data_IF_245949201124
#
_entry.id   IF_245949201124
#
_cell.length_a   1.000
_cell.length_b   1.000
_cell.length_c   1.000
_cell.angle_alpha   90.00
_cell.angle_beta   90.00
_cell.angle_gamma   90.00
#
_symmetry.space_group_name_H-M   'P 1'
#
loop_
_entity.id
_entity.type
_entity.pdbx_description
1 polymer ?
#
# COMPACT_ATOMS: atom_id res chain seq x y z
N UNK A 1 -19.19 23.62 -0.88
CA UNK A 1 -18.57 22.27 -0.35
C UNK A 1 -17.16 22.62 -1.15
N UNK A 2 -16.05 22.18 -1.13
CA UNK A 2 -14.96 21.38 -1.58
C UNK A 2 -14.74 20.33 -1.47
N UNK A 3 -14.69 19.04 -2.01
CA UNK A 3 -13.91 18.27 -2.19
C UNK A 3 -13.36 17.41 -3.22
N UNK A 4 -12.10 17.51 -2.61
CA UNK A 4 -10.82 16.66 -3.22
C UNK A 4 -10.50 15.82 -2.54
N UNK A 5 -9.81 14.27 -3.74
CA UNK A 5 -9.36 13.74 -3.13
C UNK A 5 -7.83 13.72 -4.16
N UNK A 6 -6.51 13.16 -3.26
CA UNK A 6 -5.45 12.53 -3.83
C UNK A 6 -5.23 11.68 -3.32
N UNK A 7 -4.85 10.60 -4.61
CA UNK A 7 -4.57 9.31 -4.46
C UNK A 7 -3.11 9.26 -4.59
N UNK A 8 -2.32 8.65 -3.41
CA UNK A 8 -0.67 7.99 -3.92
C UNK A 8 -0.97 6.79 -4.30
N UNK A 9 -0.37 6.86 -5.70
CA UNK A 9 -0.27 5.52 -6.74
C UNK A 9 0.53 4.79 -6.10
N UNK A 10 0.29 3.06 -5.97
CA UNK A 10 0.92 1.90 -5.53
C UNK A 10 0.81 1.30 -4.32
N UNK A 11 0.65 2.46 -3.46
CA UNK A 11 -0.08 1.77 -1.87
C UNK A 11 -1.96 2.38 -2.37
N UNK A 12 -2.01 2.81 -3.37
CA UNK A 12 -3.82 3.24 -3.67
C UNK A 12 -4.76 3.58 -2.25
N UNK A 13 -3.36 4.62 -1.74
CA UNK A 13 -4.08 5.15 -0.67
C UNK A 13 -4.72 6.49 -1.13
N UNK A 14 -6.16 7.02 -0.39
CA UNK A 14 -6.89 8.25 -0.53
C UNK A 14 -6.56 9.15 0.44
N UNK A 15 -6.15 10.35 0.34
CA UNK A 15 -6.45 11.49 1.17
C UNK A 15 -7.14 12.49 1.12
N UNK A 16 -7.92 12.83 1.16
CA UNK A 16 -9.44 14.12 1.55
C UNK A 16 -8.84 15.18 1.64
N UNK A 17 -8.93 16.45 1.01
CA UNK A 17 -9.08 17.76 1.34
C UNK A 17 -10.42 18.23 1.45
N UNK A 18 -11.34 18.69 2.37
CA UNK A 18 -12.69 19.04 2.55
C UNK A 18 -12.85 20.18 3.28
N UNK A 19 -13.63 20.76 2.10
CA UNK A 19 -12.94 22.55 2.05
C UNK A 19 -14.81 23.82 2.50
N UNK A 20 -14.83 24.46 3.10
CA UNK A 20 -15.70 25.61 3.23
C UNK A 20 -15.34 26.45 2.80
N UNK A 21 -15.63 27.17 1.52
CA UNK A 21 -14.81 28.65 0.70
C UNK A 21 -15.63 29.75 1.53
N UNK A 22 -16.77 29.55 2.10
CA UNK A 22 -17.51 30.74 2.57
C UNK A 22 -16.96 30.89 3.94
N UNK A 23 -16.04 29.92 4.72
CA UNK A 23 -14.89 30.04 5.75
C UNK A 23 -13.76 30.49 5.30
N UNK A 24 -12.94 29.78 4.30
CA UNK A 24 -11.44 29.78 3.94
C UNK A 24 -11.31 28.69 4.92
N UNK A 25 -11.99 27.58 5.25
CA UNK A 25 -11.26 27.09 5.68
C UNK A 25 -11.46 25.45 5.32
N UNK A 26 -10.67 24.28 5.97
CA UNK A 26 -10.61 23.44 5.18
C UNK A 26 -10.24 21.79 6.47
N UNK A 27 -10.61 20.93 6.33
CA UNK A 27 -9.78 19.88 6.99
C UNK A 27 -9.08 18.27 6.43
N UNK A 28 -8.30 17.86 6.25
CA UNK A 28 -7.84 17.22 5.65
C UNK A 28 -8.17 15.82 6.15
N UNK A 29 -8.32 14.23 5.87
CA UNK A 29 -8.34 12.97 6.20
C UNK A 29 -7.73 12.19 5.80
N UNK A 30 -6.91 11.77 6.40
CA UNK A 30 -5.68 10.23 6.31
C UNK A 30 -4.84 10.63 5.44
N UNK A 31 -4.23 11.82 5.35
CA UNK A 31 -3.52 12.58 4.83
C UNK A 31 -2.08 11.48 4.80
N UNK A 32 -0.72 11.20 4.10
CA UNK A 32 0.09 10.50 3.82
C UNK A 32 1.29 11.65 4.13
N UNK A 33 1.94 11.24 4.95
CA UNK A 33 3.16 12.37 5.31
C UNK A 33 3.78 13.07 4.46
N UNK A 34 3.80 12.85 2.45
CA UNK A 34 4.20 13.93 1.77
C UNK A 34 2.81 14.61 1.19
N UNK A 35 2.81 15.70 2.20
CA UNK A 35 1.83 16.85 2.46
C UNK A 35 1.84 17.70 1.47
N UNK A 36 2.82 18.11 0.40
CA UNK A 36 3.14 19.09 -0.34
C UNK A 36 1.72 18.87 -1.61
N UNK A 37 0.82 18.33 -1.90
CA UNK A 37 -0.11 18.20 -3.00
C UNK A 37 -1.29 18.77 -1.97
N UNK A 38 -1.49 18.05 -0.69
CA UNK A 38 -2.71 19.01 0.11
C UNK A 38 -2.72 20.28 0.41
N UNK A 39 -1.34 20.63 0.52
CA UNK A 39 -1.44 22.34 0.79
C UNK A 39 -1.07 22.72 -0.63
N UNK A 40 -0.79 22.15 -1.84
CA UNK A 40 -1.42 22.81 -3.29
C UNK A 40 -2.77 23.09 -3.31
N UNK A 41 -3.31 21.80 -2.87
CA UNK A 41 -4.74 21.86 -3.25
C UNK A 41 -5.86 22.55 -2.21
N UNK A 42 -5.04 22.96 -0.90
CA UNK A 42 -5.85 24.45 -0.04
C UNK A 42 -5.15 25.53 -0.55
N UNK A 43 -4.02 25.90 -1.02
CA UNK A 43 -4.21 27.21 -1.35
C UNK A 43 -4.68 27.25 -2.80
N UNK A 44 -4.70 26.77 -3.96
CA UNK A 44 -5.58 26.74 -5.40
C UNK A 44 -7.23 27.07 -5.12
N UNK A 45 -7.46 26.37 -3.49
CA UNK A 45 -9.19 26.78 -3.31
C UNK A 45 -9.11 28.01 -2.62
N UNK A 46 -8.27 28.46 -2.02
CA UNK A 46 -7.94 29.63 -1.50
C UNK A 46 -8.29 28.92 0.22
N UNK A 47 -8.06 28.09 1.06
CA UNK A 47 -8.21 27.14 1.92
C UNK A 47 -7.18 27.13 3.20
N UNK A 48 -7.42 27.52 3.77
CA UNK A 48 -6.78 27.18 5.47
C UNK A 48 -7.02 25.83 5.80
N UNK A 49 -6.20 24.97 5.97
CA UNK A 49 -5.96 23.54 6.54
C UNK A 49 -6.35 23.67 8.35
N UNK A 50 -6.94 24.08 8.96
CA UNK A 50 -7.72 24.03 10.50
C UNK A 50 -7.27 22.44 11.02
N UNK A 51 -7.71 21.23 10.52
CA UNK A 51 -7.50 20.03 11.02
C UNK A 51 -7.37 18.80 10.18
N UNK A 52 -7.16 17.96 10.75
CA UNK A 52 -6.31 16.99 10.37
C UNK A 52 -6.84 15.79 11.39
N UNK A 53 -7.74 14.58 10.28
CA UNK A 53 -8.25 13.30 11.08
C UNK A 53 -7.53 12.11 10.84
N UNK A 54 -7.12 11.23 11.23
CA UNK A 54 -7.23 9.94 11.12
C UNK A 54 -7.90 9.30 11.06
N UNK A 55 -8.70 8.43 10.48
CA UNK A 55 -9.33 7.48 11.00
C UNK A 55 -8.86 6.10 11.50
N UNK A 56 -7.71 5.08 11.50
CA UNK A 56 -7.01 4.64 12.31
C UNK A 56 -5.18 4.67 12.80
N UNK A 57 -4.88 4.01 13.18
CA UNK A 57 -3.29 4.02 13.24
C UNK A 57 -2.69 2.51 11.55
N UNK A 58 -2.68 3.78 10.46
CA UNK A 58 -2.55 3.45 9.50
C UNK A 58 -1.24 2.20 9.59
N UNK A 59 -1.93 0.82 8.65
CA UNK A 59 -0.32 0.02 8.75
C UNK A 59 0.59 -0.17 7.26
N UNK A 60 0.44 0.64 6.85
CA UNK A 60 0.67 0.58 5.13
C UNK A 60 1.36 1.75 4.68
N UNK A 61 1.02 3.10 5.39
CA UNK A 61 1.80 3.94 5.52
C UNK A 61 2.09 4.96 6.24
N UNK A 62 2.94 6.29 6.51
CA UNK A 62 3.24 6.69 7.53
C UNK A 62 2.22 8.16 7.38
N UNK A 63 1.61 8.53 8.80
CA UNK A 63 0.76 10.03 8.79
C UNK A 63 1.15 10.99 8.47
N UNK A 64 0.66 11.71 7.53
CA UNK A 64 1.27 13.45 7.37
C UNK A 64 0.36 14.33 8.45
N UNK A 65 -0.14 13.80 9.43
CA UNK A 65 -0.65 15.05 10.69
C UNK A 65 0.54 16.00 11.30
N UNK A 66 1.96 15.12 11.51
CA UNK A 66 2.72 15.33 12.76
C UNK A 66 3.57 16.52 11.00
N UNK A 67 3.50 16.27 9.77
CA UNK A 67 4.07 17.29 8.81
C UNK A 67 3.44 18.77 8.81
N UNK A 68 2.19 18.56 8.38
CA UNK A 68 0.92 19.45 8.35
C UNK A 68 1.39 20.16 9.50
N UNK A 69 1.41 19.53 11.08
CA UNK A 69 1.60 20.40 12.01
C UNK A 69 2.82 20.88 12.03
N UNK A 70 3.94 20.61 11.59
CA UNK A 70 5.66 21.37 11.73
C UNK A 70 5.20 22.25 10.91
N UNK A 71 4.15 22.55 9.73
CA UNK A 71 4.33 23.13 8.23
C UNK A 71 3.31 24.50 8.96
N UNK A 72 1.93 24.17 9.63
CA UNK A 72 1.05 25.21 9.76
C UNK A 72 1.13 25.68 11.43
N UNK A 73 2.08 24.65 12.13
CA UNK A 73 2.01 25.21 13.47
C UNK A 73 1.03 24.87 14.34
N UNK A 74 0.54 26.30 15.47
CA UNK A 74 -0.55 25.87 16.27
C UNK A 74 -2.09 26.28 15.63
N UNK A 75 -2.16 26.68 14.33
CA UNK A 75 -3.46 26.92 13.60
C UNK A 75 -4.20 24.68 13.10
N UNK A 76 -3.51 24.66 12.70
CA UNK A 76 -3.87 22.89 12.72
C UNK A 76 -3.82 22.26 13.94
N UNK A 77 -5.08 21.65 13.49
CA UNK A 77 -5.50 20.40 15.33
C UNK A 77 -5.35 19.16 14.59
N UNK A 78 -4.66 18.31 14.89
CA UNK A 78 -4.59 16.58 14.80
C UNK A 78 -5.95 16.51 15.61
N UNK A 79 -6.60 15.22 15.42
CA UNK A 79 -7.45 14.30 15.71
C UNK A 79 -7.43 13.30 15.54
N UNK A 80 -7.35 12.73 16.25
CA UNK A 80 -7.11 11.10 16.21
C UNK A 80 -8.04 9.88 17.45
N UNK A 81 -9.07 9.07 17.19
CA UNK A 81 -9.73 8.07 17.75
C UNK A 81 -8.81 7.53 19.21
N UNK A 82 -9.39 7.40 20.45
CA UNK A 82 -9.22 7.11 21.38
C UNK A 82 -10.18 5.68 22.05
N UNK A 83 -10.65 5.35 21.37
CA UNK A 83 -11.81 4.41 21.53
C UNK A 83 -11.15 2.69 21.35
N UNK A 84 -9.62 2.43 21.01
CA UNK A 84 -9.04 1.35 21.04
C UNK A 84 -8.71 1.50 22.31
N UNK A 85 -7.78 2.20 23.37
CA UNK A 85 -7.09 2.29 24.59
C UNK A 85 -6.00 3.07 24.39
N UNK A 86 -5.06 2.98 25.38
CA UNK A 86 -3.84 4.05 24.87
C UNK A 86 -2.74 3.71 23.67
N UNK A 87 -2.82 1.96 23.48
CA UNK A 87 -1.83 1.35 22.61
C UNK A 87 -2.21 1.48 21.29
N UNK A 88 -3.84 2.54 20.70
CA UNK A 88 -4.12 2.66 19.69
C UNK A 88 -4.50 4.22 19.27
N UNK A 89 -3.94 5.13 20.75
CA UNK A 89 -3.89 6.19 20.65
C UNK A 89 -2.92 6.80 20.24
N UNK A 90 -2.71 7.89 19.28
CA UNK A 90 -1.93 8.63 18.37
C UNK A 90 -1.22 9.55 19.45
N UNK A 91 0.35 9.51 19.84
CA UNK A 91 0.60 10.23 21.04
C UNK A 91 0.61 11.79 20.23
N UNK A 92 0.93 11.91 18.99
CA UNK A 92 0.86 13.10 18.22
C UNK A 92 -0.55 13.60 18.07
N UNK A 93 -1.47 13.02 18.49
CA UNK A 93 -3.16 13.83 18.65
C UNK A 93 -3.49 14.44 19.48
N UNK A 94 -3.34 16.14 18.61
CA UNK A 94 -4.07 17.61 19.98
C UNK A 94 -5.16 16.64 20.42
N UNK A 95 -6.07 16.34 20.04
CA UNK A 95 -7.50 15.79 20.22
C UNK A 95 -8.27 14.65 20.11
N UNK A 96 -8.07 13.97 20.80
CA UNK A 96 -8.13 12.64 21.22
C UNK A 96 -10.18 12.23 20.51
N UNK A 97 -10.62 11.74 19.73
CA UNK A 97 -12.43 11.84 19.54
C UNK A 97 -13.00 10.64 20.26
N UNK A 98 -14.12 10.58 20.65
CA UNK A 98 -14.90 9.57 21.18
C UNK A 98 -15.93 9.62 20.21
N UNK A 99 -17.16 8.41 20.20
CA UNK A 99 -17.88 8.03 19.57
C UNK A 99 -19.01 9.02 19.78
N UNK A 100 -19.65 10.05 18.21
CA UNK A 100 -20.26 10.88 18.39
C UNK A 100 -19.75 11.99 18.79
N UNK A 101 -18.14 12.21 18.66
CA UNK A 101 -17.59 13.60 18.79
C UNK A 101 -17.78 14.06 17.40
N UNK A 102 -17.84 15.91 17.33
CA UNK A 102 -17.64 16.50 16.30
C UNK A 102 -16.48 17.29 15.77
N UNK A 103 -16.34 18.05 14.79
CA UNK A 103 -15.23 18.98 14.22
C UNK A 103 -15.96 19.41 13.13
N UNK A 104 -16.41 20.96 13.66
CA UNK A 104 -16.42 21.93 12.38
C UNK A 104 -15.82 22.37 11.78
N UNK A 105 -16.09 22.71 10.15
CA UNK A 105 -15.44 23.33 9.30
C UNK A 105 -16.58 24.25 8.73
N UNK A 106 -16.70 25.75 8.92
CA UNK A 106 -17.53 26.74 8.60
C UNK A 106 -18.75 25.70 8.57
N UNK A 107 -19.55 25.64 7.90
CA UNK A 107 -20.83 25.04 7.25
C UNK A 107 -20.67 23.57 7.01
N UNK A 108 -19.66 22.82 7.35
CA UNK A 108 -19.19 21.21 7.48
C UNK A 108 -19.53 21.03 8.90
N UNK A 109 -20.23 19.77 9.26
CA UNK A 109 -20.36 19.33 10.21
C UNK A 109 -19.43 17.80 10.09
N UNK A 110 -18.27 17.23 10.73
CA UNK A 110 -17.90 16.03 10.66
C UNK A 110 -17.86 15.06 11.90
N UNK A 111 -18.30 14.29 12.18
CA UNK A 111 -18.75 13.40 13.10
C UNK A 111 -18.11 12.00 13.25
N UNK A 112 -17.02 12.11 14.43
CA UNK A 112 -16.44 10.42 14.56
C UNK A 112 -17.31 9.41 14.96
N UNK A 113 -17.43 8.31 14.07
CA UNK A 113 -18.53 7.13 14.71
C UNK A 113 -17.41 6.13 15.09
N UNK A 114 -17.73 5.47 16.15
CA UNK A 114 -16.83 4.30 16.36
C UNK A 114 -17.06 3.00 15.52
N UNK A 115 -15.86 2.61 14.85
CA UNK A 115 -16.32 1.41 13.91
C UNK A 115 -15.23 0.39 13.67
N UNK A 116 -15.42 -0.26 15.12
CA UNK A 116 -14.00 -1.55 14.99
C UNK A 116 -13.96 -2.79 14.38
N UNK A 117 -13.09 -2.89 13.51
CA UNK A 117 -13.23 -3.75 12.92
C UNK A 117 -12.45 -4.44 12.11
N UNK A 118 -11.24 -3.12 10.94
CA UNK A 118 -10.04 -2.82 10.90
C UNK A 118 -8.87 -3.05 11.54
N UNK A 119 -9.54 -1.94 12.74
CA UNK A 119 -8.29 -1.70 13.79
C UNK A 119 -9.72 -1.51 14.96
N UNK A 120 -9.09 -1.86 16.14
CA UNK A 120 -9.67 -1.87 17.68
C UNK A 120 -10.31 -0.37 17.47
N UNK A 121 -9.39 0.87 17.59
CA UNK A 121 -9.91 2.29 17.16
C UNK A 121 -10.74 2.84 16.48
N UNK A 122 -10.73 2.04 14.97
CA UNK A 122 -10.97 2.60 13.66
C UNK A 122 -12.47 3.77 14.02
N UNK A 123 -12.33 4.73 13.71
CA UNK A 123 -13.86 5.29 12.99
C UNK A 123 -13.94 5.80 11.75
N UNK A 124 -14.84 5.44 11.25
CA UNK A 124 -15.68 6.46 10.05
C UNK A 124 -16.64 7.83 10.65
N UNK A 125 -15.98 8.63 9.83
CA UNK A 125 -16.26 10.11 9.91
C UNK A 125 -17.71 9.92 9.03
N UNK A 126 -18.67 10.90 9.42
CA UNK A 126 -19.70 11.50 8.59
C UNK A 126 -19.51 13.01 8.68
N UNK A 127 -20.25 12.80 7.10
CA UNK A 127 -20.07 14.82 7.07
C UNK A 127 -21.63 15.13 6.68
N UNK A 128 -21.57 15.89 7.47
CA UNK A 128 -23.11 17.07 6.96
C UNK A 128 -22.90 18.46 6.46
N UNK A 129 -23.44 18.60 5.30
CA UNK A 129 -23.52 19.70 4.93
C UNK A 129 -24.85 20.26 5.44
N UNK A 130 -24.64 21.21 6.54
CA UNK A 130 -25.39 22.18 7.22
C UNK A 130 -26.24 23.06 6.61
N UNK A 131 -25.83 23.44 5.36
CA UNK A 131 -26.64 24.50 4.71
C UNK A 131 -27.84 23.48 3.55
N UNK A 132 -27.86 22.20 3.70
CA UNK A 132 -28.42 21.17 2.83
C UNK A 132 -29.62 20.55 4.24
N UNK A 133 -28.73 19.94 4.72
CA UNK A 133 -29.49 18.99 6.06
C UNK A 133 -28.36 19.18 7.31
N UNK A 134 -29.04 19.30 8.60
CA UNK A 134 -28.44 18.91 9.84
C UNK A 134 -28.73 17.48 10.67
N UNK A 135 -29.08 16.55 10.06
CA UNK A 135 -29.53 15.47 10.23
C UNK A 135 -29.48 13.97 9.37
N UNK A 136 -28.97 14.80 7.78
CA UNK A 136 -28.83 13.08 6.90
C UNK A 136 -27.25 13.38 6.50
N UNK A 137 -26.13 12.24 7.10
CA UNK A 137 -25.18 12.35 6.56
C UNK A 137 -24.89 12.21 4.64
N UNK A 138 -24.00 13.28 4.63
CA UNK A 138 -24.30 13.64 2.59
C UNK A 138 -22.88 12.10 2.41
N UNK A 139 -21.93 12.48 3.15
CA UNK A 139 -20.99 11.41 2.79
C UNK A 139 -20.02 10.75 4.14
N UNK A 140 -20.07 9.59 4.03
CA UNK A 140 -18.95 8.61 4.93
C UNK A 140 -17.66 8.30 4.28
N UNK A 141 -16.43 9.23 5.17
CA UNK A 141 -15.30 8.80 4.98
C UNK A 141 -14.97 7.33 5.82
N UNK A 142 -15.15 6.35 5.53
CA UNK A 142 -15.03 4.88 5.51
C UNK A 142 -13.57 4.44 6.00
N UNK A 143 -12.41 5.16 5.76
CA UNK A 143 -11.58 4.63 6.30
C UNK A 143 -11.04 3.35 5.66
N UNK A 144 -10.73 2.39 6.35
CA UNK A 144 -10.67 1.04 6.15
C UNK A 144 -11.48 0.09 6.46
N UNK A 145 -12.73 0.68 6.85
CA UNK A 145 -13.68 -0.24 7.11
C UNK A 145 -14.66 -0.41 5.56
N UNK A 146 -14.77 0.29 5.05
CA UNK A 146 -15.57 -0.19 3.93
C UNK A 146 -15.38 0.78 2.52
N UNK A 147 -14.72 -0.21 1.79
CA UNK A 147 -14.06 -0.08 -0.02
C UNK A 147 -15.49 -0.13 -0.83
N UNK A 148 -14.88 0.35 -1.80
CA UNK A 148 -15.93 -0.28 -3.13
C UNK A 148 -15.95 -1.63 -3.82
N UNK A 149 -16.87 -2.35 -3.41
CA UNK A 149 -16.92 -3.92 -3.05
C UNK A 149 -15.93 -4.64 -2.23
N UNK A 150 -15.68 -4.00 -1.28
CA UNK A 150 -15.15 -4.98 0.16
C UNK A 150 -15.16 -4.14 1.01
N UNK A 151 -14.41 -4.90 2.13
CA UNK A 151 -14.21 -4.37 3.53
C UNK A 151 -12.99 -5.00 3.80
N UNK A 152 -12.51 -3.63 5.28
CA UNK A 152 -11.12 -3.77 5.74
C UNK A 152 -10.90 -5.21 6.05
N UNK A 153 -9.46 -5.53 6.33
CA UNK A 153 -9.10 -6.94 7.08
C UNK A 153 -8.91 -6.67 8.34
N UNK A 154 -9.20 -7.64 9.35
CA UNK A 154 -9.53 -7.52 10.34
C UNK A 154 -8.13 -8.55 11.40
N UNK A 155 -6.92 -8.69 10.36
CA UNK A 155 -5.98 -9.74 10.39
C UNK A 155 -4.35 -9.03 10.90
N UNK A 156 -4.38 -7.93 10.80
CA UNK A 156 -3.15 -7.57 10.71
C UNK A 156 -2.58 -7.39 12.91
N UNK A 157 -3.15 -7.57 13.55
CA UNK A 157 -3.43 -7.59 15.02
C UNK A 157 -2.37 -8.86 15.37
N UNK A 158 -2.23 -9.62 14.35
CA UNK A 158 -2.11 -11.39 15.07
C UNK A 158 -3.52 -11.98 14.84
N UNK A 159 -2.87 -13.47 15.59
CA UNK A 159 -4.35 -14.29 15.14
C UNK A 159 -5.61 -14.08 16.62
N UNK A 160 -5.13 -13.59 17.75
CA UNK A 160 -6.21 -13.45 18.93
C UNK A 160 -7.07 -12.07 19.01
N UNK A 161 -6.36 -11.50 18.18
CA UNK A 161 -6.75 -10.40 17.77
C UNK A 161 -8.12 -10.30 16.67
N UNK A 162 -7.38 -11.14 15.56
CA UNK A 162 -8.08 -11.67 14.53
C UNK A 162 -9.55 -11.71 14.81
N UNK A 163 -9.39 -12.74 15.60
CA UNK A 163 -11.11 -13.46 15.95
C UNK A 163 -11.98 -12.42 16.86
N UNK A 164 -11.33 -11.68 17.52
CA UNK A 164 -11.99 -10.34 18.28
C UNK A 164 -12.62 -9.03 16.68
N UNK A 165 -11.43 -8.66 16.02
CA UNK A 165 -11.70 -8.11 15.22
C UNK A 165 -12.42 -8.24 13.86
N UNK A 166 -12.96 -9.52 13.66
CA UNK A 166 -13.53 -9.86 12.81
C UNK A 166 -14.96 -9.94 13.04
N UNK A 167 -15.20 -10.45 14.69
CA UNK A 167 -16.50 -10.20 15.00
C UNK A 167 -16.99 -8.92 15.24
N UNK A 168 -16.33 -8.29 16.00
CA UNK A 168 -16.78 -6.59 15.92
C UNK A 168 -16.75 -5.99 14.68
N UNK A 169 -16.37 -6.70 13.42
CA UNK A 169 -16.32 -6.02 11.55
C UNK A 169 -17.44 -6.14 11.20
N UNK A 170 -18.03 -7.70 11.57
CA UNK A 170 -19.44 -7.91 11.56
C UNK A 170 -19.94 -6.65 12.41
N UNK A 171 -20.25 -7.25 13.42
CA UNK A 171 -21.27 -6.17 14.19
C UNK A 171 -21.30 -4.58 13.67
N UNK A 172 -20.28 -3.64 13.60
CA UNK A 172 -20.00 -2.41 12.88
C UNK A 172 -21.09 -2.54 11.42
N UNK A 173 -20.66 -3.22 10.41
CA UNK A 173 -21.23 -3.53 9.09
C UNK A 173 -22.72 -3.91 9.31
N UNK A 174 -23.17 -4.28 10.14
CA UNK A 174 -24.91 -5.17 10.11
C UNK A 174 -25.19 -4.48 11.11
N UNK A 175 -24.74 -3.91 12.00
CA UNK A 175 -25.67 -3.16 12.85
C UNK A 175 -25.61 -1.65 12.90
N UNK A 176 -24.06 -1.24 12.99
CA UNK A 176 -23.80 0.22 13.12
C UNK A 176 -24.02 1.14 11.64
N UNK A 177 -23.60 0.35 10.58
CA UNK A 177 -23.84 1.34 8.83
C UNK A 177 -25.63 0.85 8.65
N UNK A 178 -26.41 0.21 9.47
CA UNK A 178 -27.62 -0.48 8.89
C UNK A 178 -28.19 0.85 8.61
N UNK A 179 -28.02 2.31 9.52
CA UNK A 179 -28.94 3.29 10.17
C UNK A 179 -28.14 4.25 9.19
N UNK A 180 -27.73 4.40 7.88
CA UNK A 180 -26.86 5.39 7.36
C UNK A 180 -28.13 5.34 6.10
N UNK A 181 -28.33 6.51 5.94
CA UNK A 181 -28.98 6.10 4.44
C UNK A 181 -28.28 5.84 3.23
N UNK A 182 -29.40 5.34 2.19
CA UNK A 182 -28.91 4.57 0.92
C UNK A 182 -27.87 5.50 -0.33
N UNK A 183 -28.28 6.78 -0.16
CA UNK A 183 -27.88 7.50 -1.31
C UNK A 183 -26.26 8.26 -0.45
N UNK A 184 -26.02 8.37 1.11
CA UNK A 184 -25.04 8.32 1.58
C UNK A 184 -23.63 7.61 0.76
N UNK A 185 -22.62 9.17 0.37
CA UNK A 185 -21.46 8.76 -0.51
C UNK A 185 -20.46 7.84 0.55
N UNK A 186 -19.78 6.62 0.06
CA UNK A 186 -18.41 6.22 0.44
C UNK A 186 -17.81 6.94 -0.31
N UNK A 187 -16.42 7.20 0.76
CA UNK A 187 -15.51 7.51 0.35
C UNK A 187 -13.76 6.66 1.10
N UNK A 188 -13.76 5.82 0.46
CA UNK A 188 -12.38 4.63 1.98
C UNK A 188 -11.16 5.61 1.47
N UNK A 189 -10.18 4.96 2.49
CA UNK A 189 -8.99 5.04 2.19
C UNK A 189 -7.81 4.58 1.73
N UNK A 190 -8.47 3.70 1.00
CA UNK A 190 -7.82 2.83 -0.20
C UNK A 190 -8.79 1.96 -1.49
N UNK A 191 -8.40 1.91 -2.61
CA UNK A 191 -9.15 1.64 -3.85
C UNK A 191 -7.92 0.60 -4.30
N UNK A 192 -8.13 0.31 -5.85
CA UNK A 192 -7.66 -1.09 -6.29
C UNK A 192 -6.32 -1.05 -6.12
N UNK A 193 -5.69 -2.29 -5.65
CA UNK A 193 -4.05 -1.90 -5.28
C UNK A 193 -3.73 -2.29 -4.08
N UNK A 194 -4.40 -1.64 -3.23
CA UNK A 194 -4.30 -1.65 -1.58
C UNK A 194 -4.42 -3.46 -1.26
N UNK A 195 -3.49 -3.75 -0.15
CA UNK A 195 -2.76 -4.81 0.49
C UNK A 195 -4.11 -4.79 1.62
N UNK A 196 -5.06 -3.39 2.11
CA UNK A 196 -5.87 -3.40 3.48
C UNK A 196 -6.86 -4.05 3.09
N UNK A 197 -7.34 -4.77 2.13
CA UNK A 197 -8.35 -5.45 1.67
C UNK A 197 -8.45 -6.11 0.34
N UNK A 198 -9.28 -7.35 0.41
CA UNK A 198 -9.52 -7.93 -0.76
C UNK A 198 -10.65 -7.75 -1.81
N UNK A 199 -9.74 -7.97 -3.26
CA UNK A 199 -10.96 -7.02 -4.48
C UNK A 199 -11.24 -5.72 -4.29
N UNK A 200 -10.82 -5.07 -3.54
CA UNK A 200 -11.23 -3.82 -3.97
C UNK A 200 -11.80 -3.37 -5.22
N UNK A 201 -12.77 -2.26 -5.85
CA UNK A 201 -13.08 -2.12 -6.70
C UNK A 201 -11.83 -0.77 -7.87
N UNK A 202 -12.29 -0.81 -8.82
CA UNK A 202 -11.95 0.60 -9.25
C UNK A 202 -12.07 1.76 -9.83
N UNK A 203 -13.40 1.53 -8.63
CA UNK A 203 -13.99 3.04 -8.69
C UNK A 203 -13.60 3.69 -7.31
N UNK A 204 -12.98 4.96 -7.21
CA UNK A 204 -12.69 5.41 -6.26
C UNK A 204 -13.94 5.88 -4.94
N UNK A 205 -15.46 6.18 -5.03
CA UNK A 205 -16.14 5.97 -4.47
C UNK A 205 -17.60 5.15 -4.98
N UNK A 206 -18.64 4.97 -4.08
CA UNK A 206 -19.76 4.43 -4.06
C UNK A 206 -21.11 4.72 -2.66
N UNK A 207 -22.15 4.19 -3.24
CA UNK A 207 -23.01 4.65 -1.88
C UNK A 207 -23.26 3.66 -1.00
N UNK A 208 -23.56 3.98 0.19
CA UNK A 208 -24.32 2.90 1.68
C UNK A 208 -25.28 1.60 0.80
N UNK A 209 -26.15 2.78 -0.52
CA UNK A 209 -27.50 1.26 -0.66
C UNK A 209 -27.23 0.44 -2.14
N UNK A 210 -25.29 0.92 -2.95
CA UNK A 210 -25.42 0.26 -3.89
C UNK A 210 -24.40 -0.63 -3.44
N UNK A 211 -23.47 -0.48 -2.09
CA UNK A 211 -22.73 -1.30 -1.19
C UNK A 211 -23.75 -2.41 -0.39
N UNK A 212 -24.50 -2.25 0.08
CA UNK A 212 -25.66 -3.18 0.71
C UNK A 212 -26.28 -3.88 -0.59
N UNK A 213 -26.80 -3.52 -1.79
CA UNK A 213 -26.99 -4.42 -3.00
C UNK A 213 -25.94 -5.51 -3.44
N UNK A 214 -24.75 -4.98 -3.62
CA UNK A 214 -23.79 -5.27 -4.23
C UNK A 214 -22.32 -5.98 -3.85
N UNK A 215 -21.81 -5.24 -2.45
CA UNK A 215 -20.90 -6.25 -2.23
C UNK A 215 -21.13 -6.98 -0.93
N UNK A 216 -20.25 -8.06 -1.47
CA UNK A 216 -20.34 -9.35 -0.95
C UNK A 216 -20.35 -9.41 0.41
N UNK A 217 -19.40 -8.95 1.18
CA UNK A 217 -19.46 -8.64 2.74
C UNK A 217 -20.20 -8.13 3.04
N UNK A 218 -21.56 -7.47 2.75
CA UNK A 218 -22.63 -6.74 3.16
C UNK A 218 -23.39 -7.83 3.23
N UNK A 219 -23.45 -8.57 2.25
CA UNK A 219 -24.94 -9.54 2.43
C UNK A 219 -24.81 -10.58 3.65
N UNK A 220 -25.41 -10.31 4.63
CA UNK A 220 -25.81 -11.12 5.67
C UNK A 220 -25.94 -12.49 5.79
N UNK A 221 -24.94 -13.49 6.65
CA UNK A 221 -25.09 -14.63 6.96
C UNK A 221 -24.84 -14.88 8.17
N UNK A 222 -24.72 -16.23 8.71
CA UNK A 222 -24.16 -16.58 10.10
C UNK A 222 -23.07 -16.13 10.39
N UNK A 223 -23.14 -15.41 11.47
CA UNK A 223 -21.32 -14.52 11.79
C UNK A 223 -20.81 -15.50 11.40
N UNK A 224 -20.52 -16.73 11.78
CA UNK A 224 -19.03 -17.79 11.85
C UNK A 224 -18.76 -18.02 10.93
N UNK A 225 -20.05 -18.10 9.86
CA UNK A 225 -19.60 -18.90 8.17
C UNK A 225 -19.01 -17.30 7.70
N UNK A 226 -19.13 -16.30 7.76
CA UNK A 226 -19.46 -14.97 6.71
C UNK A 226 -17.89 -14.59 7.83
N UNK A 227 -17.43 -15.24 8.82
CA UNK A 227 -16.13 -14.69 9.24
C UNK A 227 -15.14 -15.80 8.56
N UNK A 228 -15.65 -17.29 8.51
CA UNK A 228 -14.76 -17.70 7.90
C UNK A 228 -14.92 -17.65 6.03
N UNK A 229 -15.76 -17.42 5.53
CA UNK A 229 -15.21 -16.74 4.51
C UNK A 229 -14.38 -15.63 3.51
N UNK A 230 -14.59 -14.35 4.68
CA UNK A 230 -13.89 -13.45 4.64
C UNK A 230 -12.53 -13.37 5.13
N UNK A 231 -12.16 -14.50 5.88
CA UNK A 231 -10.59 -14.84 6.03
C UNK A 231 -10.16 -15.76 4.48
N UNK A 232 -10.86 -16.24 3.95
CA UNK A 232 -10.54 -17.40 2.61
C UNK A 232 -9.93 -16.42 1.75
N UNK A 233 -7.94 -16.86 1.58
CA UNK A 233 -7.50 -16.40 0.64
C UNK A 233 -7.11 -14.63 0.74
N UNK A 234 -6.79 -14.33 2.14
CA UNK A 234 -6.58 -12.97 2.66
C UNK A 234 -4.43 -12.82 2.45
N UNK A 235 -4.73 -12.06 1.27
CA UNK A 235 -2.87 -11.84 1.37
C UNK A 235 -2.02 -12.01 2.40
N UNK A 236 -1.08 -12.32 2.39
CA UNK A 236 -0.17 -12.27 3.52
C UNK A 236 0.13 -10.47 4.22
N UNK A 237 0.29 -10.21 5.27
CA UNK A 237 0.83 -9.38 5.70
C UNK A 237 2.11 -9.32 5.73
N UNK A 238 2.59 -7.46 4.89
CA UNK A 238 3.76 -7.50 5.13
C UNK A 238 4.43 -7.33 6.79
N UNK A 239 5.78 -8.10 6.72
CA UNK A 239 7.04 -7.80 7.93
C UNK A 239 6.57 -5.94 8.71
N UNK A 240 7.00 -4.99 7.59
CA UNK A 240 7.11 -3.40 8.11
C UNK A 240 5.37 -2.81 8.58
N UNK A 241 4.40 -3.51 8.40
CA UNK A 241 2.75 -3.53 9.38
C UNK A 241 2.88 -3.10 10.70
N UNK A 242 3.55 -4.08 11.44
CA UNK A 242 3.71 -4.04 12.97
C UNK A 242 4.57 -2.43 13.23
N UNK A 243 5.82 -2.46 12.07
CA UNK A 243 6.55 -1.34 12.27
C UNK A 243 5.73 0.05 11.93
N UNK A 244 5.03 0.09 11.16
CA UNK A 244 3.87 1.18 10.66
C UNK A 244 3.28 1.56 12.03
N UNK A 245 2.51 0.56 12.46
CA UNK A 245 1.57 0.66 13.59
C UNK A 245 2.33 1.56 14.64
N UNK A 246 3.45 0.95 15.07
CA UNK A 246 4.32 1.78 15.93
C UNK A 246 4.61 3.04 15.99
N UNK A 247 5.13 3.09 14.45
CA UNK A 247 5.24 4.85 14.28
C UNK A 247 4.40 5.50 14.26
N UNK A 248 3.21 5.49 14.06
CA UNK A 248 1.83 5.72 13.05
C UNK A 248 1.12 6.09 14.64
N UNK A 249 1.70 5.43 16.16
CA UNK A 249 0.97 5.42 17.39
C UNK A 249 1.61 6.71 17.92
N UNK A 250 3.36 6.49 17.81
CA UNK A 250 4.11 7.35 18.66
C UNK A 250 4.47 8.77 18.15
N UNK A 251 4.36 8.85 16.56
CA UNK A 251 4.58 10.07 15.66
C UNK A 251 5.90 9.97 14.95
N UNK A 252 5.29 9.88 13.58
CA UNK A 252 6.19 9.54 12.23
C UNK A 252 7.30 10.80 12.47
N UNK A 253 8.80 10.56 12.19
CA UNK A 253 9.40 11.49 12.34
C UNK A 253 9.45 12.69 10.69
N UNK A 254 9.71 13.69 10.83
CA UNK A 254 9.46 14.76 10.19
C UNK A 254 10.37 14.23 8.85
N UNK A 255 9.97 14.60 7.88
CA UNK A 255 10.67 14.74 6.64
C UNK A 255 11.57 16.39 6.44
N UNK A 256 11.19 17.11 7.11
CA UNK A 256 11.72 18.34 6.88
C UNK A 256 11.73 18.87 5.51
N UNK A 257 12.59 19.24 4.87
CA UNK A 257 12.82 19.81 3.34
C UNK A 257 12.40 18.80 2.43
N UNK A 258 11.02 18.41 2.18
CA UNK A 258 10.27 17.70 1.36
C UNK A 258 10.91 17.55 -0.27
N UNK A 259 11.92 18.45 -0.42
CA UNK A 259 12.30 18.80 -2.09
C UNK A 259 13.62 18.80 -2.07
N UNK A 260 14.61 18.29 -0.37
CA UNK A 260 15.91 18.00 -0.47
C UNK A 260 16.51 17.29 -2.01
N UNK A 261 17.43 17.50 -2.68
CA UNK A 261 18.06 16.75 -3.40
C UNK A 261 19.15 15.64 -2.93
N UNK A 262 18.72 14.74 -3.64
CA UNK A 262 19.95 13.41 -3.20
C UNK A 262 21.31 13.98 -3.60
N UNK A 263 22.21 13.20 -2.56
CA UNK A 263 23.88 13.32 -3.02
C UNK A 263 23.99 12.85 -3.79
N UNK A 264 24.69 12.93 -4.61
CA UNK A 264 25.64 11.89 -5.75
C UNK A 264 26.37 10.94 -4.81
N UNK A 265 26.83 9.83 -4.80
CA UNK A 265 27.30 8.72 -4.11
C UNK A 265 28.30 7.85 -5.27
N UNK A 266 29.76 8.17 -4.63
CA UNK A 266 30.61 7.66 -5.39
C UNK A 266 30.67 5.54 -5.71
N UNK A 267 31.54 5.35 -6.45
CA UNK A 267 31.66 3.96 -6.36
C UNK A 267 32.53 3.36 -4.99
N UNK A 268 33.08 4.11 -4.66
CA UNK A 268 33.98 4.07 -3.32
C UNK A 268 32.73 3.60 -2.22
N UNK A 269 31.65 3.98 -2.25
CA UNK A 269 30.88 4.23 -0.72
C UNK A 269 30.20 2.68 -1.34
N UNK A 270 30.28 1.64 -2.09
CA UNK A 270 29.64 0.24 -2.48
C UNK A 270 30.80 -0.51 -1.48
N UNK A 271 31.43 -0.04 -0.78
CA UNK A 271 32.53 -0.74 0.41
C UNK A 271 31.94 -0.93 1.57
N UNK A 272 31.10 0.05 2.19
CA UNK A 272 30.07 -0.27 3.13
C UNK A 272 29.03 -1.36 3.00
N UNK A 273 29.14 -2.42 3.89
CA UNK A 273 27.98 -3.52 3.36
C UNK A 273 27.46 -3.42 4.52
N UNK A 274 26.82 -1.91 5.11
CA UNK A 274 25.45 -1.78 5.60
C UNK A 274 24.53 -1.09 4.57
N UNK A 275 25.59 -0.99 3.19
CA UNK A 275 24.90 0.36 2.31
C UNK A 275 24.03 -0.95 1.39
N UNK A 276 22.80 -0.46 1.58
CA UNK A 276 21.18 -1.22 0.80
C UNK A 276 21.21 -0.71 -0.80
N UNK A 277 21.76 -1.44 -2.22
CA UNK A 277 21.39 -0.38 -2.88
C UNK A 277 20.17 -1.20 -3.83
N UNK A 278 19.36 0.13 -3.84
CA UNK A 278 17.87 0.02 -4.64
C UNK A 278 18.15 0.49 -5.93
N UNK A 279 18.02 -0.58 -6.88
CA UNK A 279 17.98 -0.55 -8.25
C UNK A 279 16.50 -0.39 -8.49
N UNK A 280 16.27 0.98 -8.61
CA UNK A 280 14.98 1.65 -9.19
C UNK A 280 14.86 2.07 -10.71
N UNK A 281 15.71 1.30 -11.70
CA UNK A 281 15.60 1.21 -12.90
C UNK A 281 14.53 -0.06 -13.58
N UNK A 282 14.11 -0.16 -14.52
CA UNK A 282 12.57 -1.08 -15.12
C UNK A 282 13.75 -2.89 -14.85
N UNK A 283 12.32 -3.60 -15.16
CA UNK A 283 12.94 -5.14 -14.76
C UNK A 283 13.69 -5.64 -15.45
N UNK A 284 13.73 -4.98 -17.22
CA UNK A 284 14.44 -5.44 -18.31
C UNK A 284 15.48 -4.98 -18.01
N UNK A 285 16.06 -3.70 -17.46
CA UNK A 285 17.18 -2.70 -17.27
C UNK A 285 18.18 -3.75 -16.22
N UNK A 286 17.37 -3.87 -15.08
CA UNK A 286 17.77 -4.90 -14.56
C UNK A 286 18.38 -6.23 -14.55
N UNK A 287 17.98 -6.69 -15.40
CA UNK A 287 18.09 -8.22 -15.91
C UNK A 287 19.23 -8.12 -16.89
N UNK A 288 19.21 -6.55 -17.81
CA UNK A 288 20.30 -6.58 -18.30
C UNK A 288 21.23 -6.46 -17.87
N UNK A 289 21.83 -5.57 -16.93
CA UNK A 289 22.75 -5.56 -15.79
C UNK A 289 22.14 -4.86 -14.76
N UNK A 290 23.11 -5.80 -13.58
CA UNK A 290 23.01 -5.21 -12.31
C UNK A 290 24.08 -4.91 -11.46
N UNK A 291 23.76 -4.44 -10.20
CA UNK A 291 25.31 -4.99 -9.42
C UNK A 291 24.91 -6.43 -8.50
N UNK A 292 25.65 -6.79 -8.41
CA UNK A 292 25.51 -8.20 -7.30
C UNK A 292 25.34 -7.41 -5.95
N UNK A 293 23.89 -8.26 -5.35
CA UNK A 293 23.37 -8.10 -3.94
C UNK A 293 22.71 -6.84 -4.08
N UNK A 294 21.82 -6.01 -5.27
CA UNK A 294 21.26 -5.13 -5.26
C UNK A 294 19.73 -5.57 -4.88
N UNK A 295 18.73 -4.84 -4.78
CA UNK A 295 17.65 -4.80 -4.79
C UNK A 295 16.48 -3.88 -5.99
N UNK A 296 15.93 -5.05 -7.03
CA UNK A 296 15.16 -4.75 -7.61
C UNK A 296 13.96 -4.31 -6.92
N UNK A 297 13.69 -3.06 -7.14
CA UNK A 297 12.54 -1.99 -6.94
C UNK A 297 12.20 -1.09 -7.52
N UNK A 298 11.88 -1.22 -8.45
CA UNK A 298 11.20 -0.03 -10.02
C UNK A 298 10.27 0.91 -9.66
N UNK A 299 10.53 1.89 -10.12
CA UNK A 299 9.15 3.11 -9.11
C UNK A 299 8.32 2.93 -9.75
N UNK A 300 7.44 1.69 -9.46
CA UNK A 300 6.03 1.40 -10.03
C UNK A 300 4.85 1.35 -9.08
N UNK A 301 3.69 0.63 -9.19
CA UNK A 301 2.65 0.79 -7.71
C UNK A 301 3.32 -0.41 -7.02
N UNK A 302 4.46 -0.87 -6.83
CA UNK A 302 4.60 -1.98 -5.86
C UNK A 302 5.67 -1.38 -4.83
N UNK A 303 6.67 -0.25 -5.41
CA UNK A 303 7.55 0.15 -4.62
C UNK A 303 8.10 -0.03 -3.54
N UNK A 304 6.80 0.52 -2.74
CA UNK A 304 6.65 0.93 -1.34
C UNK A 304 6.66 -0.79 -0.29
N UNK A 305 5.66 -1.41 -1.35
CA UNK A 305 5.33 -3.04 -0.46
C UNK A 305 6.07 -3.52 -0.74
N UNK A 306 7.02 -3.28 -1.42
CA UNK A 306 8.44 -4.22 -1.72
C UNK A 306 9.33 -3.89 -1.13
N UNK A 307 9.77 -3.01 -0.55
CA UNK A 307 10.91 -2.62 0.08
C UNK A 307 10.07 -2.38 1.76
N UNK A 308 9.36 -2.72 2.07
CA UNK A 308 8.74 -3.16 3.33
C UNK A 308 8.68 -4.90 3.31
N UNK A 309 9.48 -5.56 2.31
CA UNK A 309 9.69 -6.80 2.21
C UNK A 309 10.89 -6.96 2.68
N UNK A 310 11.68 -6.44 2.08
CA UNK A 310 12.81 -6.56 1.71
C UNK A 310 14.35 -5.75 2.17
N UNK A 311 13.96 -4.52 2.85
CA UNK A 311 14.77 -3.78 3.35
C UNK A 311 14.44 -3.65 4.55
N UNK A 312 16.13 -3.62 5.04
CA UNK A 312 16.30 -3.32 6.50
C UNK A 312 16.03 -1.44 6.66
N UNK A 313 15.41 -1.12 7.80
CA UNK A 313 14.93 0.50 8.18
C UNK A 313 15.78 1.16 8.22
N UNK A 314 16.57 0.63 9.04
CA UNK A 314 17.90 0.84 10.33
C UNK A 314 19.04 1.52 9.09
N UNK A 315 19.08 0.56 7.80
CA UNK A 315 20.15 0.21 7.35
C UNK A 315 20.62 1.52 6.19
N UNK A 316 21.64 2.16 5.61
CA UNK A 316 21.66 2.91 4.85
C UNK A 316 21.29 2.60 2.85
N UNK A 317 20.74 3.51 2.51
CA UNK A 317 20.24 3.25 1.16
C UNK A 317 20.41 4.33 -0.19
N UNK A 318 20.93 3.19 -0.65
CA UNK A 318 21.77 4.11 -2.17
C UNK A 318 20.59 3.68 -2.91
N UNK A 319 20.07 4.90 -3.83
CA UNK A 319 19.13 4.67 -5.11
C UNK A 319 20.48 4.46 -6.45
N UNK A 320 19.99 3.49 -7.01
CA UNK A 320 21.07 3.06 -8.51
C UNK A 320 19.68 3.52 -9.44
N UNK A 321 20.50 4.41 -10.54
CA UNK A 321 19.29 5.18 -11.27
C UNK A 321 20.24 5.52 -12.49
N UNK A 322 19.39 5.37 -13.78
CA UNK A 322 20.20 5.92 -15.09
C UNK A 322 20.81 7.65 -14.75
N UNK A 323 22.21 7.68 -14.90
CA UNK A 323 22.45 8.82 -15.18
C UNK A 323 22.58 9.35 -14.06
N UNK A 324 22.42 8.82 -12.72
CA UNK A 324 22.15 9.19 -11.33
C UNK A 324 20.66 9.93 -11.15
N UNK A 325 20.06 10.26 -12.43
CA UNK A 325 18.26 11.00 -11.79
C UNK A 325 17.55 9.77 -11.29
N UNK A 326 17.24 9.32 -10.36
CA UNK A 326 16.33 9.02 -9.81
C UNK A 326 14.81 9.33 -9.75
N UNK A 327 14.05 8.88 -10.74
CA UNK A 327 12.57 9.51 -10.25
C UNK A 327 12.17 9.69 -8.80
N UNK A 328 11.47 11.08 -8.85
CA UNK A 328 11.46 11.32 -7.59
C UNK A 328 10.53 10.84 -6.67
N UNK A 329 9.47 10.11 -7.54
CA UNK A 329 8.94 8.75 -7.07
C UNK A 329 9.18 7.96 -5.86
N UNK A 330 10.89 7.48 -6.71
CA UNK A 330 11.62 6.55 -6.07
C UNK A 330 11.99 6.97 -4.57
N UNK A 331 12.02 7.65 -4.16
CA UNK A 331 12.77 8.41 -2.97
C UNK A 331 11.11 8.43 -2.10
N UNK A 332 10.31 8.96 -2.47
CA UNK A 332 9.16 9.27 -1.82
C UNK A 332 7.85 7.97 -1.51
N UNK A 333 8.08 7.11 -2.02
CA UNK A 333 7.52 5.21 -1.88
C UNK A 333 7.95 5.08 -1.08
N UNK A 334 10.33 5.06 -0.97
CA UNK A 334 10.33 5.11 0.57
C UNK A 334 10.21 4.92 1.73
N UNK A 335 10.01 6.98 1.89
CA UNK A 335 9.90 7.68 2.35
C UNK A 335 8.54 7.38 3.47
N UNK A 336 7.15 7.19 2.30
CA UNK A 336 5.98 6.87 2.75
C UNK A 336 5.76 5.72 3.73
N UNK A 337 6.67 4.65 3.62
CA UNK A 337 6.48 3.55 4.70
C UNK A 337 7.88 3.75 5.63
N UNK A 338 8.63 4.64 5.84
CA UNK A 338 9.20 4.67 7.07
C UNK A 338 10.62 4.42 6.40
N UNK A 339 11.30 4.35 5.59
CA UNK A 339 12.75 4.28 4.78
C UNK A 339 12.88 5.23 4.81
N UNK A 340 13.47 6.13 5.99
CA UNK A 340 14.00 7.16 5.67
C UNK A 340 15.48 7.79 5.53
N UNK A 341 16.53 6.62 5.78
CA UNK A 341 17.72 6.19 6.07
C UNK A 341 18.20 6.67 4.18
N UNK A 342 17.93 7.64 3.43
CA UNK A 342 18.59 7.73 2.17
C UNK A 342 19.59 8.34 1.93
N UNK A 343 21.32 8.20 2.03
CA UNK A 343 22.23 8.37 1.53
C UNK A 343 22.32 9.08 0.29
N UNK A 344 22.19 8.74 -0.39
CA UNK A 344 21.94 9.19 -1.64
C UNK A 344 21.72 8.83 -2.90
N UNK A 345 22.72 8.54 -4.47
CA UNK A 345 22.03 8.40 -5.81
C UNK A 345 22.77 7.89 -6.59
N UNK A 346 23.33 6.20 -7.03
CA UNK A 346 24.49 5.86 -7.72
C UNK A 346 24.03 6.06 -9.10
N UNK A 347 24.83 6.22 -10.07
CA UNK A 347 25.10 5.99 -11.46
C UNK A 347 25.16 4.47 -11.82
N UNK A 348 23.85 4.18 -12.81
CA UNK A 348 23.96 2.72 -13.49
C UNK A 348 24.93 2.92 -14.37
N UNK A 349 25.37 3.84 -15.25
CA UNK A 349 25.99 4.04 -16.25
C UNK A 349 27.78 3.90 -15.69
N UNK A 350 27.88 4.42 -14.48
CA UNK A 350 29.26 4.13 -14.16
C UNK A 350 29.96 3.29 -13.26
N UNK A 351 29.11 2.66 -13.45
CA UNK A 351 29.13 0.85 -12.44
C UNK A 351 28.90 -0.11 -13.47
N UNK A 352 28.68 0.16 -15.05
CA UNK A 352 28.31 -0.92 -15.79
C UNK A 352 29.55 -2.14 -15.73
N UNK A 353 30.69 -1.69 -15.47
CA UNK A 353 32.28 -3.09 -15.41
C UNK A 353 31.55 -3.67 -14.14
N UNK A 354 30.67 -3.67 -13.22
CA UNK A 354 30.64 -4.23 -11.80
C UNK A 354 29.40 -5.29 -11.91
N UNK A 355 28.27 -5.21 -13.20
CA UNK A 355 27.11 -5.36 -13.29
C UNK A 355 27.48 -6.74 -13.64
N UNK A 356 26.29 -7.63 -13.24
CA UNK A 356 25.80 -8.93 -14.11
C UNK A 356 24.37 -9.17 -14.44
N UNK A 357 24.34 -9.64 -15.65
CA UNK A 357 23.13 -9.89 -16.16
C UNK A 357 22.65 -11.02 -15.44
N UNK A 358 21.10 -11.15 -15.16
CA UNK A 358 20.33 -12.29 -15.47
C UNK A 358 19.97 -12.95 -16.67
N UNK A 359 18.98 -13.78 -16.76
CA UNK A 359 18.09 -14.30 -18.09
C UNK A 359 17.00 -13.57 -18.66
N UNK A 360 16.46 -12.91 -19.62
CA UNK A 360 15.86 -12.41 -20.15
C UNK A 360 15.17 -13.74 -20.98
N UNK A 361 13.86 -14.23 -20.84
CA UNK A 361 13.27 -15.09 -22.06
C UNK A 361 12.10 -14.24 -22.44
N UNK A 362 11.46 -14.68 -23.94
CA UNK A 362 10.86 -14.12 -24.58
C UNK A 362 9.63 -15.22 -24.57
N UNK A 363 8.30 -14.80 -24.71
CA UNK A 363 7.10 -15.94 -24.43
C UNK A 363 7.42 -16.86 -25.68
N UNK A 364 7.95 -16.95 -26.99
CA UNK A 364 7.93 -17.79 -27.67
C UNK A 364 9.22 -19.01 -27.40
N UNK A 365 9.79 -18.82 -26.35
CA UNK A 365 11.11 -19.34 -25.63
C UNK A 365 10.53 -20.80 -25.11
N UNK A 366 10.95 -21.92 -26.65
CA UNK A 366 10.60 -23.18 -26.12
C UNK A 366 11.08 -24.02 -24.82
N UNK A 367 11.87 -23.52 -24.00
CA UNK A 367 12.34 -23.54 -22.85
C UNK A 367 11.30 -23.50 -21.78
N UNK A 368 10.94 -22.80 -21.84
CA UNK A 368 9.52 -22.27 -20.72
C UNK A 368 8.66 -23.22 -20.31
N UNK A 369 8.46 -24.61 -21.34
CA UNK A 369 7.95 -25.98 -21.57
C UNK A 369 8.70 -26.98 -22.03
N UNK A 370 9.81 -27.21 -22.13
CA UNK A 370 10.32 -28.14 -22.69
C UNK A 370 11.38 -29.27 -20.80
N UNK A 371 11.01 -28.37 -19.49
CA UNK A 371 11.62 -28.77 -19.01
C UNK A 371 13.37 -28.24 -18.73
N UNK A 372 14.04 -28.26 -19.58
CA UNK A 372 15.37 -27.44 -19.44
C UNK A 372 15.23 -26.19 -18.35
N UNK A 373 14.39 -25.22 -18.16
CA UNK A 373 14.53 -24.25 -16.95
C UNK A 373 13.11 -24.72 -16.37
N UNK A 374 13.38 -24.07 -14.92
CA UNK A 374 12.69 -24.36 -13.62
C UNK A 374 11.79 -22.85 -14.07
N UNK A 375 10.12 -22.90 -14.37
CA UNK A 375 9.71 -21.49 -14.41
C UNK A 375 9.12 -21.72 -12.78
N UNK A 376 8.97 -20.46 -12.31
CA UNK A 376 8.75 -20.09 -10.94
C UNK A 376 7.76 -18.84 -11.68
N UNK A 377 6.31 -19.11 -10.97
CA UNK A 377 5.54 -18.13 -10.87
C UNK A 377 4.76 -18.14 -9.27
N UNK A 378 5.29 -16.23 -9.46
CA UNK A 378 5.57 -15.60 -8.30
C UNK A 378 4.23 -14.65 -7.89
N UNK A 379 2.93 -15.23 -8.29
CA UNK A 379 1.72 -14.66 -8.50
C UNK A 379 1.23 -15.31 -7.25
N UNK A 380 0.34 -14.84 -6.57
CA UNK A 380 -0.47 -15.77 -6.00
C UNK A 380 -1.36 -16.99 -5.93
N UNK A 381 -1.15 -17.92 -5.42
CA UNK A 381 -2.29 -19.22 -5.14
C UNK A 381 -3.29 -19.08 -6.08
N UNK A 382 -4.06 -18.01 -6.45
CA UNK A 382 -5.59 -17.67 -7.20
C UNK A 382 -4.91 -17.26 -8.31
N UNK A 383 -4.12 -16.40 -8.83
CA UNK A 383 -3.78 -16.22 -9.77
C UNK A 383 -3.00 -17.11 -10.75
N UNK A 384 -2.45 -18.24 -9.90
CA UNK A 384 -1.62 -19.32 -10.41
C UNK A 384 -2.80 -20.11 -10.94
N UNK A 385 -3.78 -20.44 -9.51
CA UNK A 385 -5.09 -21.86 -10.22
C UNK A 385 -5.83 -21.22 -10.89
N UNK A 386 -5.94 -20.00 -11.70
CA UNK A 386 -6.37 -19.45 -12.43
C UNK A 386 -5.90 -19.80 -13.97
N UNK A 387 -4.55 -20.22 -13.79
CA UNK A 387 -3.88 -20.50 -15.38
C UNK A 387 -2.37 -19.69 -14.62
N UNK A 388 -1.80 -20.86 -15.15
CA UNK A 388 -0.54 -21.08 -15.91
C UNK A 388 0.62 -21.38 -16.22
N UNK A 389 1.78 -21.24 -16.25
CA UNK A 389 2.88 -22.36 -17.54
C UNK A 389 2.83 -23.44 -17.06
N UNK A 390 2.78 -24.66 -18.30
CA UNK A 390 2.67 -26.25 -17.88
C UNK A 390 3.62 -26.24 -17.13
N UNK A 391 4.25 -26.77 -15.92
CA UNK A 391 5.16 -27.28 -15.09
C UNK A 391 5.72 -26.23 -14.35
N UNK A 392 5.42 -25.24 -14.44
CA UNK A 392 5.41 -23.95 -13.72
C UNK A 392 5.42 -24.59 -11.88
N UNK A 393 6.30 -24.35 -10.77
CA UNK A 393 6.26 -24.05 -9.61
C UNK A 393 5.38 -23.16 -8.92
N UNK A 394 4.68 -22.39 -8.05
CA UNK A 394 4.20 -21.59 -7.79
C UNK A 394 5.04 -21.67 -6.06
N UNK A 395 5.39 -20.13 -6.00
CA UNK A 395 5.83 -19.47 -5.16
C UNK A 395 5.83 -17.84 -5.03
N UNK A 396 4.91 -17.58 -3.95
CA UNK A 396 4.49 -16.29 -3.80
C UNK A 396 5.84 -15.16 -3.97
N UNK A 397 6.08 -14.00 -4.22
CA UNK A 397 7.02 -13.40 -4.16
C UNK A 397 7.71 -13.48 -2.95
N UNK A 398 6.46 -12.60 -1.83
CA UNK A 398 6.85 -12.86 -0.73
C UNK A 398 7.06 -13.60 0.49
N UNK A 399 6.74 -14.84 -0.12
CA UNK A 399 7.72 -15.97 0.33
C UNK A 399 9.34 -15.96 -0.01
N UNK A 400 9.15 -15.63 -1.36
CA UNK A 400 10.36 -15.80 -2.03
C UNK A 400 11.90 -14.58 -1.22
N UNK A 401 10.81 -13.56 -1.08
CA UNK A 401 11.87 -12.26 -0.73
C UNK A 401 12.23 -12.98 0.87
N UNK A 402 11.35 -13.65 1.43
CA UNK A 402 11.57 -13.92 3.05
C UNK A 402 12.19 -15.33 2.69
N UNK A 403 13.39 -15.88 1.90
CA UNK A 403 14.00 -17.23 1.81
C UNK A 403 13.40 -18.68 1.87
N UNK A 404 12.35 -18.32 1.35
CA UNK A 404 11.35 -19.75 0.93
C UNK A 404 11.47 -20.12 -0.48
N UNK A 405 13.11 -20.83 -0.36
CA UNK A 405 13.51 -21.63 -1.66
C UNK A 405 13.52 -23.40 -1.71
N UNK A 406 12.67 -24.06 -0.44
CA UNK A 406 12.76 -24.73 -0.75
C UNK A 406 11.96 -25.71 -1.87
N UNK A 407 11.10 -25.49 -3.08
CA UNK A 407 10.66 -26.16 -4.09
C UNK A 407 11.56 -25.40 -5.19
N UNK A 408 12.96 -24.74 -5.38
CA UNK A 408 13.95 -24.44 -6.57
C UNK A 408 14.91 -25.77 -5.71
N UNK A 409 15.16 -25.73 -7.43
CA UNK A 409 16.74 -26.74 -7.85
C UNK A 409 17.66 -25.73 -7.88
N UNK A 410 18.54 -25.58 -7.39
CA UNK A 410 19.72 -24.88 -7.61
C UNK A 410 20.51 -25.37 -8.39
N UNK A 411 20.66 -26.23 -8.84
CA UNK A 411 21.46 -26.46 -10.36
C UNK A 411 20.31 -26.00 -11.65
N UNK A 412 19.42 -25.90 -11.48
CA UNK A 412 18.42 -25.55 -12.78
C UNK A 412 18.37 -24.14 -12.61
N UNK A 413 18.55 -23.58 -13.97
CA UNK A 413 17.65 -22.09 -14.23
C UNK A 413 16.76 -21.57 -13.64
N UNK A 414 16.52 -20.75 -12.59
CA UNK A 414 15.34 -20.23 -12.41
C UNK A 414 14.59 -19.45 -12.98
N UNK A 415 13.15 -19.40 -13.69
CA UNK A 415 13.11 -17.91 -14.81
C UNK A 415 11.47 -17.69 -14.33
N UNK A 416 11.83 -16.42 -13.50
CA UNK A 416 10.30 -16.00 -12.74
C UNK A 416 9.64 -15.85 -13.58
N UNK A 417 8.47 -15.79 -13.75
CA UNK A 417 7.30 -15.08 -14.21
C UNK A 417 6.13 -14.33 -13.35
N UNK A 418 5.32 -13.22 -13.16
CA UNK A 418 4.38 -12.65 -12.58
C UNK A 418 3.35 -12.28 -13.66
N UNK A 419 2.45 -11.36 -13.21
CA UNK A 419 1.38 -11.05 -14.07
C UNK A 419 1.83 -10.04 -14.85
N UNK A 420 3.07 -9.26 -14.80
CA UNK A 420 4.04 -7.90 -15.90
C UNK A 420 5.10 -8.02 -15.75
N UNK A 421 6.04 -8.69 -14.93
CA UNK A 421 7.41 -8.71 -14.54
C UNK A 421 8.04 -8.25 -13.40
N UNK A 422 7.30 -7.30 -12.82
CA UNK A 422 7.57 -6.25 -11.68
C UNK A 422 8.22 -7.37 -10.50
N UNK A 423 7.12 -8.09 -10.03
CA UNK A 423 7.19 -9.07 -9.03
C UNK A 423 8.05 -9.84 -9.32
N UNK A 424 8.16 -10.45 -10.42
CA UNK A 424 9.41 -11.32 -10.67
C UNK A 424 11.07 -10.86 -10.98
N UNK A 425 11.16 -9.78 -11.42
CA UNK A 425 12.09 -8.71 -10.73
C UNK A 425 12.80 -8.54 -9.34
N UNK A 426 11.79 -8.58 -8.51
CA UNK A 426 11.98 -8.22 -7.55
C UNK A 426 12.55 -9.68 -6.61
N UNK A 427 11.66 -10.51 -7.33
CA UNK A 427 12.11 -12.38 -6.47
C UNK A 427 13.43 -12.22 -7.46
N UNK A 428 13.96 -12.49 -8.48
CA UNK A 428 14.87 -12.78 -9.45
C UNK A 428 16.07 -11.76 -8.50
N UNK A 429 15.73 -10.75 -7.86
CA UNK A 429 16.92 -9.94 -6.96
C UNK A 429 16.65 -10.39 -6.17
N UNK A 430 15.89 -11.42 -4.99
CA UNK A 430 16.25 -12.20 -4.22
C UNK A 430 16.95 -13.47 -4.10
N UNK A 431 16.94 -14.26 -5.20
CA UNK A 431 17.43 -15.10 -5.50
C UNK A 431 19.17 -15.24 -5.93
N UNK A 432 19.52 -13.61 -6.62
CA UNK A 432 20.79 -13.47 -6.62
C UNK A 432 21.37 -13.11 -5.09
N UNK A 433 20.93 -12.31 -4.65
CA UNK A 433 21.27 -11.98 -3.49
C UNK A 433 21.54 -12.97 -2.46
N UNK A 434 20.84 -14.66 -2.39
CA UNK A 434 20.72 -15.39 -1.96
C UNK A 434 21.60 -16.88 -2.46
N UNK A 435 22.36 -16.45 -3.40
CA UNK A 435 23.50 -17.24 -4.07
C UNK A 435 23.08 -17.93 -5.25
N UNK A 436 21.80 -17.99 -5.76
CA UNK A 436 21.63 -18.38 -6.93
C UNK A 436 22.33 -17.84 -8.30
N UNK A 437 23.26 -18.54 -8.90
CA UNK A 437 24.06 -18.21 -10.09
C UNK A 437 23.20 -17.68 -11.49
N UNK A 438 21.97 -18.31 -11.69
CA UNK A 438 21.43 -19.29 -12.88
C UNK A 438 19.80 -18.47 -12.70
N UNK A 439 19.44 -17.21 -12.47
CA UNK A 439 18.12 -16.28 -12.17
C UNK A 439 17.79 -15.92 -13.51
N UNK A 440 16.37 -15.76 -13.92
CA UNK A 440 15.71 -15.17 -15.03
C UNK A 440 14.34 -14.85 -15.16
N UNK A 441 13.77 -13.79 -16.20
CA UNK A 441 12.44 -13.53 -15.86
C UNK A 441 12.09 -13.95 -17.36
N UNK A 442 10.98 -14.19 -17.22
CA UNK A 442 10.17 -13.97 -18.66
C UNK A 442 9.54 -12.34 -18.77
N UNK A 443 9.93 -12.06 -19.84
CA UNK A 443 9.48 -10.76 -20.17
C UNK A 443 8.03 -10.48 -20.69
N UNK A 444 7.51 -9.30 -20.10
CA UNK A 444 6.28 -8.98 -20.58
C UNK A 444 5.18 -10.23 -19.82
N UNK A 445 5.71 -11.15 -18.76
CA UNK A 445 5.31 -11.49 -17.59
C UNK A 445 3.90 -12.82 -18.57
N UNK A 446 2.77 -13.38 -17.20
CA UNK A 446 1.62 -14.13 -17.72
C UNK A 446 0.76 -13.48 -19.14
N UNK A 447 0.75 -11.66 -19.38
CA UNK A 447 0.04 -11.09 -20.36
C UNK A 447 1.06 -11.69 -21.56
N UNK A 448 2.85 -11.59 -21.68
CA UNK A 448 2.90 -12.08 -23.01
C UNK A 448 2.32 -13.24 -23.01
N UNK A 449 2.58 -13.85 -22.24
CA UNK A 449 2.22 -15.85 -22.13
C UNK A 449 0.81 -16.06 -23.21
N UNK A 450 -0.25 -14.84 -22.16
CA UNK A 450 -1.34 -15.30 -23.04
C UNK A 450 -1.88 -15.26 -24.19
N UNK A 451 -1.25 -13.71 -24.74
CA UNK A 451 -1.20 -13.32 -25.76
C UNK A 451 -0.56 -14.26 -26.88
N UNK A 452 0.27 -14.65 -26.66
CA UNK A 452 1.01 -16.10 -27.50
C UNK A 452 0.62 -17.17 -27.16
N UNK A 453 -0.17 -17.41 -26.60
CA UNK A 453 -0.63 -19.66 -26.32
C UNK A 453 -1.92 -19.09 -25.85
N UNK A 454 -2.43 -18.54 -27.13
CA UNK A 454 -4.21 -18.12 -26.74
C UNK A 454 -4.93 -19.46 -26.79
N UNK A 455 -4.37 -20.87 -26.84
CA UNK A 455 -5.11 -22.35 -26.65
C UNK A 455 -4.63 -22.91 -25.29
N UNK A 456 -4.65 -22.80 -24.62
CA UNK A 456 -4.23 -23.46 -23.09
C UNK A 456 -5.44 -24.33 -22.14
N UNK A 457 -5.73 -25.19 -21.77
CA UNK A 457 -6.56 -26.36 -21.32
C UNK A 457 -6.51 -26.06 -19.78
N UNK A 458 -7.73 -25.77 -19.80
CA UNK A 458 -9.08 -25.68 -18.37
C UNK A 458 -8.62 -27.28 -17.62
N UNK A 459 -7.36 -26.87 -16.95
CA UNK A 459 -7.34 -28.64 -16.14
C UNK A 459 -8.65 -28.92 -15.34
N UNK A 460 -9.58 -29.30 -16.00
CA UNK A 460 -10.35 -30.20 -15.66
C UNK A 460 -9.78 -31.44 -14.76
N UNK A 461 -9.60 -31.19 -12.94
CA UNK A 461 -9.41 -32.39 -11.94
C UNK A 461 -10.10 -31.81 -10.70
#
# INVERSE_FOLDING_TARGET
MIIERLTTPGLAIHSYLVGCPAAGEAVVIDPTRHVGGLLALAERHRLRIMHSIDTHVHADFLSGGPELKAILGDSLTIHSSGLGGEEWTQAFADRVLADGDSVQVGSIRLVARHSPGHTPEHIVIELYDLQRSAHDPWLLFSGDLLFVGSVGRPDLLGEQAQAVLATQLYDTLFNRLESLPDFTEIMPAHGAGSLCGKGLGGRDSSTVGYERRTNPSLQRRQREAWIRELMQGMPAAPPYFANMKRINREGPALLGDLNRPLRRLGEDELADPQLQVVDVRTPEKYMAGHLPGSFSLPVDSGQANWAGWTLDPERPIALLADNAHPNPAARRALELVGFDNISGVLDADTLAHRMQSGRLLTSGDGRLVDGSVQVVDVRSADEFSAGHIPGAVNIETGTLVSGGFSLLDPERTQILVCEGGVRAAVGASALGRNGFGNYGMLEGGMKAWRATHSSLQAVHS
#
